data_IF_049350995925
#
_entry.id   IF_049350995925
#
_cell.length_a   1.000
_cell.length_b   1.000
_cell.length_c   1.000
_cell.angle_alpha   90.00
_cell.angle_beta   90.00
_cell.angle_gamma   90.00
#
_symmetry.space_group_name_H-M   'P 1'
#
loop_
_entity.id
_entity.type
_entity.pdbx_description
1 polymer ?
#
# COMPACT_ATOMS: atom_id res chain seq x y z
N UNK A 1 2.76 -13.30 -0.75
CA UNK A 1 1.29 -13.36 -0.06
C UNK A 1 1.58 -12.86 1.29
N UNK A 2 1.11 -12.60 1.71
CA UNK A 2 1.33 -11.73 3.46
C UNK A 2 1.55 -13.15 4.37
N UNK A 3 2.09 -12.81 5.00
CA UNK A 3 2.38 -14.00 6.76
C UNK A 3 1.57 -13.55 7.38
N UNK A 4 1.19 -14.76 7.62
CA UNK A 4 -0.23 -15.02 8.91
C UNK A 4 0.29 -14.10 9.70
N UNK A 5 1.06 -14.19 10.44
CA UNK A 5 1.75 -13.15 11.87
C UNK A 5 1.08 -11.23 11.43
N UNK A 6 1.93 -11.10 10.37
CA UNK A 6 1.09 -10.00 9.84
C UNK A 6 0.25 -9.24 9.58
N UNK A 7 -0.89 -10.82 8.92
CA UNK A 7 -2.30 -10.64 8.39
C UNK A 7 -3.10 -10.84 10.10
N UNK A 8 -2.55 -11.40 10.83
CA UNK A 8 -3.38 -11.40 12.27
C UNK A 8 -3.22 -10.10 12.93
N UNK A 9 -1.70 -9.68 13.01
CA UNK A 9 -1.76 -8.16 13.64
C UNK A 9 -2.83 -7.64 13.10
N UNK A 10 -3.24 -6.91 11.38
CA UNK A 10 -3.58 -6.29 10.73
C UNK A 10 -5.00 -6.30 11.08
N UNK A 11 -5.75 -7.67 10.96
CA UNK A 11 -6.77 -7.47 11.61
C UNK A 11 -7.28 -7.28 13.37
N UNK A 12 -6.30 -7.51 13.99
CA UNK A 12 -6.61 -6.76 15.21
C UNK A 12 -6.55 -4.62 15.35
N UNK A 13 -5.67 -4.43 14.34
CA UNK A 13 -5.42 -2.59 14.15
C UNK A 13 -6.61 -2.74 13.17
N UNK A 14 -6.79 -3.29 12.18
CA UNK A 14 -8.12 -2.95 11.76
C UNK A 14 -9.28 -2.99 12.76
N UNK A 15 -9.60 -4.14 13.06
CA UNK A 15 -10.81 -4.11 13.91
C UNK A 15 -10.79 -2.58 15.30
N UNK A 16 -9.54 -2.07 15.82
CA UNK A 16 -9.54 -1.21 16.78
C UNK A 16 -9.74 -0.02 15.80
N UNK A 17 -9.75 0.05 14.59
CA UNK A 17 -9.36 1.49 14.21
C UNK A 17 -10.64 1.63 13.44
N UNK A 18 -11.40 0.98 12.64
CA UNK A 18 -12.38 0.69 11.59
C UNK A 18 -13.59 1.89 12.19
N UNK A 19 -13.99 1.68 13.25
CA UNK A 19 -14.84 2.85 13.72
C UNK A 19 -14.58 3.47 14.46
N UNK A 20 -13.58 4.26 14.30
CA UNK A 20 -12.75 4.97 15.37
C UNK A 20 -12.64 6.70 14.16
N UNK A 21 -12.26 7.76 14.44
CA UNK A 21 -12.46 9.19 13.82
C UNK A 21 -10.75 9.47 13.56
N UNK A 22 -9.79 8.40 13.61
CA UNK A 22 -8.49 8.43 13.67
C UNK A 22 -8.42 8.01 11.92
N UNK A 23 -7.24 9.29 11.77
CA UNK A 23 -7.12 9.24 10.36
C UNK A 23 -5.99 8.36 10.46
N UNK A 24 -5.95 7.19 9.85
CA UNK A 24 -4.31 6.18 9.32
C UNK A 24 -4.76 5.41 7.97
N UNK A 25 -2.93 4.83 8.07
CA UNK A 25 -2.82 4.37 6.78
C UNK A 25 -2.26 3.53 6.69
N UNK A 26 -1.90 2.54 6.24
CA UNK A 26 -1.01 1.69 5.94
C UNK A 26 0.38 1.70 4.58
N UNK A 27 1.14 2.24 4.86
CA UNK A 27 2.47 2.22 4.26
C UNK A 27 3.57 1.45 4.75
N UNK A 28 5.27 1.35 3.71
CA UNK A 28 5.57 0.76 3.56
C UNK A 28 5.54 -0.65 2.51
N UNK A 29 6.21 -1.37 3.07
CA UNK A 29 6.24 -3.10 2.45
C UNK A 29 4.72 -3.66 2.73
N UNK A 30 4.05 -3.46 3.56
CA UNK A 30 3.10 -3.89 3.64
C UNK A 30 2.03 -3.16 2.98
N UNK A 31 1.88 -2.31 2.83
CA UNK A 31 1.24 -1.26 1.85
C UNK A 31 0.82 -1.77 0.35
N UNK A 32 2.30 -2.41 -0.32
CA UNK A 32 3.01 -2.76 -1.23
C UNK A 32 2.54 -3.98 -1.55
N UNK A 33 2.10 -4.99 -0.47
CA UNK A 33 1.52 -5.90 -0.92
C UNK A 33 0.28 -6.04 -1.31
N UNK A 34 -0.39 -5.44 -0.27
CA UNK A 34 -1.70 -4.92 -0.26
C UNK A 34 -2.09 -4.38 -1.49
N UNK A 35 -1.45 -3.59 -1.87
CA UNK A 35 -1.42 -3.04 -3.35
C UNK A 35 -0.99 -4.18 -4.55
N UNK A 36 -0.56 -5.34 -4.61
CA UNK A 36 -0.50 -6.41 -5.15
C UNK A 36 0.97 -6.63 -5.94
N UNK A 37 1.91 -5.78 -5.00
CA UNK A 37 3.29 -5.86 -5.19
C UNK A 37 4.31 -7.15 -4.41
N UNK A 38 4.35 -7.68 -5.01
CA UNK A 38 5.45 -8.90 -5.05
C UNK A 38 6.40 -9.56 -3.77
N UNK A 39 6.20 -8.39 -2.28
CA UNK A 39 7.13 -8.10 -1.95
C UNK A 39 7.04 -8.54 -0.48
N UNK A 40 7.79 -9.50 0.13
CA UNK A 40 7.50 -9.73 1.53
C UNK A 40 7.43 -8.67 2.32
N UNK A 41 6.65 -8.07 3.40
CA UNK A 41 6.62 -7.30 4.54
C UNK A 41 7.50 -7.70 5.86
N UNK A 42 8.62 -7.16 6.02
CA UNK A 42 9.55 -7.07 7.07
C UNK A 42 8.57 -6.40 8.68
N UNK A 43 7.77 -5.72 8.34
CA UNK A 43 7.16 -5.12 9.30
C UNK A 43 5.70 -4.32 8.60
N UNK A 44 5.13 -4.08 9.88
CA UNK A 44 3.87 -3.16 9.45
C UNK A 44 3.88 -1.62 9.75
N UNK A 45 4.24 -0.85 8.85
CA UNK A 45 4.04 0.99 8.46
C UNK A 45 2.80 1.06 9.05
N UNK A 46 2.13 1.97 9.98
CA UNK A 46 1.19 2.91 10.39
C UNK A 46 1.88 4.42 10.16
N UNK A 47 0.68 5.47 9.17
CA UNK A 47 0.90 6.78 9.63
C UNK A 47 -0.22 7.07 9.45
N UNK A 48 -0.85 8.26 10.36
CA UNK A 48 -1.86 8.94 11.24
C UNK A 48 -1.63 10.37 10.35
N UNK A 49 -2.58 11.10 10.03
CA UNK A 49 -3.24 12.54 9.42
C UNK A 49 -2.28 12.71 8.66
N UNK A 50 -2.20 11.58 7.46
CA UNK A 50 -2.48 11.65 5.98
C UNK A 50 -4.18 11.50 5.61
N UNK A 51 -4.78 12.42 5.05
CA UNK A 51 -5.78 12.50 4.29
C UNK A 51 -5.68 12.23 3.15
N UNK A 52 -4.85 12.67 2.09
CA UNK A 52 -5.07 13.70 1.02
C UNK A 52 -4.47 12.43 0.07
N UNK A 53 -3.43 11.46 0.56
CA UNK A 53 -3.07 10.33 -0.40
C UNK A 53 -3.59 8.78 -0.20
N UNK A 54 -4.81 9.13 0.78
CA UNK A 54 -5.45 7.48 1.34
C UNK A 54 -6.21 7.00 0.34
N UNK A 55 -5.81 5.52 0.01
CA UNK A 55 -6.52 4.86 -0.83
C UNK A 55 -7.32 3.79 0.20
N UNK A 56 -8.38 3.00 -0.40
CA UNK A 56 -9.06 2.38 0.10
C UNK A 56 -8.63 0.66 -0.78
N UNK A 57 -8.90 -0.06 -0.48
CA UNK A 57 -8.47 -1.72 -0.94
C UNK A 57 -9.31 -2.83 0.27
N UNK A 58 -9.56 -3.18 -1.08
CA UNK A 58 -10.10 -4.33 -0.29
C UNK A 58 -9.85 -5.84 -0.01
N UNK A 59 -9.01 -5.96 0.77
CA UNK A 59 -8.20 -7.38 1.15
C UNK A 59 -8.67 -8.25 2.31
N UNK A 60 -9.03 -9.18 1.71
CA UNK A 60 -9.57 -10.64 3.08
C UNK A 60 -10.90 -9.74 4.00
N UNK A 61 -11.92 -9.40 3.01
CA UNK A 61 -13.06 -9.39 3.67
C UNK A 61 -12.54 -7.68 4.34
N UNK A 62 -11.28 -6.85 4.31
CA UNK A 62 -11.00 -5.85 5.04
C UNK A 62 -11.37 -4.56 4.35
N UNK A 63 -11.44 -2.99 4.45
CA UNK A 63 -11.23 -1.92 3.56
C UNK A 63 -10.11 -1.37 4.45
N UNK A 64 -8.92 -1.90 3.79
CA UNK A 64 -8.05 -1.32 4.30
C UNK A 64 -7.47 0.54 3.73
N UNK A 65 -7.42 1.34 4.38
CA UNK A 65 -6.36 2.60 3.87
C UNK A 65 -4.97 2.23 3.93
N UNK A 66 -4.56 2.24 2.77
CA UNK A 66 -3.58 2.29 2.51
C UNK A 66 -2.76 3.39 1.75
N UNK A 67 -1.91 4.15 1.87
CA UNK A 67 -0.75 5.10 1.25
C UNK A 67 -0.63 4.97 -0.45
N UNK A 68 -1.24 6.09 -1.14
CA UNK A 68 -0.79 6.30 -2.17
C UNK A 68 0.26 5.35 -2.88
N UNK A 69 1.16 4.91 -4.26
CA UNK A 69 1.71 4.57 -4.52
C UNK A 69 3.27 5.51 -4.93
N UNK A 70 2.46 6.40 -5.86
CA UNK A 70 3.38 7.15 -6.36
C UNK A 70 4.00 8.39 -5.24
N UNK A 71 3.32 8.46 -4.56
CA UNK A 71 3.24 9.63 -3.28
C UNK A 71 4.62 9.16 -2.37
N UNK A 72 4.64 7.88 -2.18
CA UNK A 72 5.12 7.18 -1.42
C UNK A 72 6.88 6.78 -2.23
N UNK A 73 6.71 6.62 -3.34
CA UNK A 73 7.59 6.63 -4.60
C UNK A 73 8.42 8.00 -3.83
N UNK A 74 7.49 8.63 -4.39
CA UNK A 74 8.28 10.69 -4.33
C UNK A 74 9.03 10.44 -3.06
N UNK A 75 8.50 10.30 -1.96
CA UNK A 75 8.80 10.20 -0.14
C UNK A 75 10.36 9.74 -0.30
N UNK A 76 10.07 8.11 -0.59
CA UNK A 76 11.46 7.14 -0.95
C UNK A 76 12.23 8.33 -1.80
N UNK A 77 12.37 8.52 -3.03
CA UNK A 77 12.88 9.59 -2.99
C UNK A 77 13.83 10.47 -2.66
N UNK A 78 12.79 11.22 -2.19
CA UNK A 78 13.44 12.28 -1.25
C UNK A 78 14.65 11.49 -0.17
N UNK A 79 14.32 11.30 0.35
CA UNK A 79 15.15 10.49 1.77
C UNK A 79 16.15 9.56 1.28
N UNK A 80 16.28 9.72 0.24
CA UNK A 80 17.81 9.05 -0.58
C UNK A 80 17.17 7.27 -0.42
N UNK A 81 16.17 6.39 -0.20
CA UNK A 81 16.10 5.07 -0.43
C UNK A 81 15.71 5.07 -2.13
N UNK A 82 16.86 5.50 -2.49
CA UNK A 82 16.46 5.12 -3.91
C UNK A 82 15.98 3.51 -4.63
N UNK A 83 16.83 2.53 -3.68
CA UNK A 83 16.46 1.18 -4.33
C UNK A 83 15.03 0.72 -3.93
N UNK A 84 14.21 1.23 -3.29
CA UNK A 84 12.66 1.13 -2.53
C UNK A 84 11.99 1.45 -3.88
N UNK A 85 12.37 2.99 -3.80
CA UNK A 85 11.35 3.49 -4.98
C UNK A 85 11.82 3.45 -6.52
N UNK A 86 12.96 2.92 -6.83
CA UNK A 86 12.88 2.35 -8.16
C UNK A 86 12.04 1.02 -8.10
N UNK A 87 11.91 0.17 -6.83
CA UNK A 87 11.06 -0.75 -6.88
C UNK A 87 9.51 -0.63 -7.09
N UNK A 88 9.12 0.67 -6.63
CA UNK A 88 7.73 1.23 -6.77
C UNK A 88 7.45 1.87 -7.83
N UNK A 89 8.94 1.88 -8.81
CA UNK A 89 8.31 3.12 -9.79
C UNK A 89 8.33 1.96 -11.21
N UNK A 90 9.42 0.87 -10.71
CA UNK A 90 8.73 -0.10 -11.67
C UNK A 90 7.57 -0.90 -12.01
N UNK A 91 6.77 -0.92 -10.82
CA UNK A 91 5.68 -1.38 -10.27
C UNK A 91 4.47 -0.26 -11.24
N UNK A 92 4.53 0.83 -10.37
CA UNK A 92 3.53 1.71 -11.39
C UNK A 92 3.67 1.86 -12.89
N UNK A 93 4.82 1.92 -13.44
CA UNK A 93 5.03 1.30 -14.51
C UNK A 93 4.33 0.32 -15.24
N UNK A 94 4.46 -0.85 -14.59
CA UNK A 94 3.50 -2.09 -15.19
C UNK A 94 2.28 -1.97 -14.99
N UNK A 95 1.82 -1.51 -14.25
CA UNK A 95 0.67 -1.40 -13.67
C UNK A 95 -0.15 -0.56 -14.89
N UNK A 96 0.60 0.52 -15.00
CA UNK A 96 -0.09 1.72 -15.91
C UNK A 96 -0.21 0.96 -17.27
N UNK A 97 0.47 0.33 -17.92
CA UNK A 97 0.85 -0.30 -19.05
C UNK A 97 -0.06 -1.81 -19.36
N UNK A 98 -0.34 -2.55 -18.03
CA UNK A 98 -1.50 -3.50 -17.58
C UNK A 98 -2.59 -2.72 -18.12
N UNK A 99 -3.02 -1.74 -17.90
CA UNK A 99 -4.69 -0.94 -17.70
C UNK A 99 -4.47 -0.49 -19.04
N UNK A 100 -3.29 0.22 -19.93
CA UNK A 100 -3.48 0.47 -21.45
C UNK A 100 -3.84 -0.35 -21.94
N UNK A 101 -3.77 -1.80 -22.07
CA UNK A 101 -3.38 -2.77 -22.53
C UNK A 101 -4.73 -3.60 -22.82
N UNK A 102 -5.50 -3.76 -21.51
CA UNK A 102 -6.87 -3.97 -21.36
C UNK A 102 -8.06 -2.72 -21.97
N UNK A 103 -7.75 -1.92 -22.14
CA UNK A 103 -8.89 -0.86 -22.94
C UNK A 103 -8.78 -1.06 -24.61
N UNK A 104 -7.93 -1.53 -24.83
CA UNK A 104 -7.64 -1.30 -26.51
C UNK A 104 -8.14 -2.52 -27.09
N UNK A 105 -9.23 -3.50 -25.92
CA UNK A 105 -9.74 -4.50 -26.86
C UNK A 105 -11.63 -4.13 -26.42
N UNK A 106 -11.86 -3.26 -27.37
CA UNK A 106 -12.97 -2.57 -27.23
C UNK A 106 -13.25 -2.67 -29.05
#
# INVERSE_FOLDING_TARGET
MLPQKHLNVLQKIYNKLKETNINWVITGSTAFIIQGIPLVPSDIDIQTDIKKYKKYISFNDMQLPVLDLEYEYEAYMKMGRVEKAMLLKEWVCKIKKLEVKGRTRD
#
